data_IF_376873935831
#
_entry.id   IF_376873935831
#
_cell.length_a   1.000
_cell.length_b   1.000
_cell.length_c   1.000
_cell.angle_alpha   90.00
_cell.angle_beta   90.00
_cell.angle_gamma   90.00
#
_symmetry.space_group_name_H-M   'P 1'
#
loop_
_entity.id
_entity.type
_entity.pdbx_description
1 polymer ?
#
# COMPACT_ATOMS: atom_id res chain seq x y z
N UNK A 1 9.21 1.02 -11.67
CA UNK A 1 9.64 1.75 -10.75
C UNK A 1 8.79 2.59 -10.45
N UNK A 2 9.06 2.89 -8.59
CA UNK A 2 8.13 3.73 -8.29
C UNK A 2 8.26 5.23 -8.47
N UNK A 3 7.20 5.78 -8.80
CA UNK A 3 6.75 7.26 -9.18
C UNK A 3 6.51 8.16 -8.35
N UNK A 4 5.57 7.19 -7.47
CA UNK A 4 4.62 8.31 -6.25
C UNK A 4 4.20 7.33 -4.90
N UNK A 5 4.57 7.79 -3.89
CA UNK A 5 4.46 7.56 -2.84
C UNK A 5 3.67 8.57 -1.87
N UNK A 6 2.63 8.12 -1.55
CA UNK A 6 1.99 9.21 0.00
C UNK A 6 1.83 8.09 1.01
N UNK A 7 1.77 8.97 2.15
CA UNK A 7 1.74 8.67 3.09
C UNK A 7 1.06 9.54 4.18
N UNK A 8 -0.03 9.05 5.17
CA UNK A 8 -0.91 9.94 6.37
C UNK A 8 -0.95 8.54 7.09
N UNK A 9 -0.75 9.45 8.25
CA UNK A 9 -0.57 8.80 9.74
C UNK A 9 0.28 7.72 10.15
N UNK A 10 1.57 7.93 9.87
CA UNK A 10 2.66 7.16 10.16
C UNK A 10 3.39 7.37 10.59
N UNK A 11 3.84 7.44 11.77
CA UNK A 11 5.12 7.67 12.39
C UNK A 11 5.15 9.46 12.86
N UNK A 12 5.97 10.29 11.89
CA UNK A 12 6.30 11.28 11.80
C UNK A 12 5.87 11.76 9.87
N UNK A 13 5.48 10.92 9.41
CA UNK A 13 5.05 11.29 8.00
C UNK A 13 3.46 11.81 7.69
N UNK A 14 3.04 12.60 7.59
CA UNK A 14 1.56 13.32 7.93
C UNK A 14 1.17 13.88 7.10
N UNK A 15 -0.17 13.89 6.21
CA UNK A 15 0.29 13.94 4.23
C UNK A 15 1.57 14.06 3.79
N UNK A 16 1.91 13.35 3.54
CA UNK A 16 3.60 13.04 3.01
C UNK A 16 3.64 12.52 1.86
N UNK A 17 3.97 13.26 0.86
CA UNK A 17 3.88 12.68 -0.56
C UNK A 17 5.28 13.30 -1.18
N UNK A 18 5.99 11.93 -2.01
CA UNK A 18 6.77 11.79 -2.48
C UNK A 18 6.84 11.73 -3.97
N UNK A 19 7.28 12.44 -4.76
CA UNK A 19 7.68 12.03 -6.04
C UNK A 19 9.33 11.56 -6.88
N UNK A 20 9.23 10.53 -7.42
CA UNK A 20 10.59 9.79 -7.42
C UNK A 20 10.64 9.88 -8.70
N UNK A 21 11.76 10.11 -9.64
CA UNK A 21 12.68 9.93 -10.49
C UNK A 21 13.46 8.90 -10.73
N UNK A 22 14.37 8.92 -11.76
CA UNK A 22 15.85 7.61 -12.17
C UNK A 22 16.50 7.43 -11.01
N UNK A 23 17.14 9.05 -10.08
CA UNK A 23 17.94 8.96 -8.91
C UNK A 23 17.01 10.15 -7.90
N UNK A 24 17.30 9.68 -6.67
CA UNK A 24 16.20 10.28 -5.94
C UNK A 24 17.08 10.65 -4.45
N UNK A 25 17.97 11.45 -3.65
CA UNK A 25 18.72 11.90 -2.55
C UNK A 25 18.00 12.14 -1.45
N UNK A 26 17.97 11.67 -0.46
CA UNK A 26 17.36 12.00 0.96
C UNK A 26 17.96 12.84 1.55
N UNK A 27 18.24 14.31 2.13
CA UNK A 27 18.81 14.57 3.04
C UNK A 27 17.76 15.47 4.18
N UNK A 28 18.57 15.43 5.53
CA UNK A 28 17.72 15.96 6.55
C UNK A 28 18.57 15.05 7.64
N UNK A 29 18.13 16.27 9.06
CA UNK A 29 18.85 15.70 10.36
C UNK A 29 18.04 14.15 10.55
N UNK A 30 18.34 13.76 11.92
CA UNK A 30 18.20 12.73 12.68
C UNK A 30 16.51 12.69 13.05
N UNK A 31 15.57 11.46 13.01
CA UNK A 31 14.61 11.92 12.97
C UNK A 31 13.48 12.78 11.68
N UNK A 32 14.26 12.79 11.05
CA UNK A 32 13.37 13.73 9.93
C UNK A 32 12.30 12.92 9.00
N UNK A 33 12.35 11.92 9.48
CA UNK A 33 11.52 10.46 8.88
C UNK A 33 12.17 9.88 7.46
N UNK A 34 13.10 10.16 6.81
CA UNK A 34 14.03 9.57 6.12
C UNK A 34 14.17 7.83 5.63
N UNK A 35 14.53 7.34 6.86
CA UNK A 35 14.64 5.51 7.03
C UNK A 35 13.06 5.70 7.55
N UNK A 36 12.01 6.29 7.79
CA UNK A 36 10.70 5.94 7.91
C UNK A 36 9.98 5.84 6.36
N UNK A 37 10.13 6.52 5.35
CA UNK A 37 9.91 6.26 4.31
C UNK A 37 10.40 4.76 3.67
N UNK A 38 12.02 4.29 4.03
CA UNK A 38 11.60 2.98 3.56
C UNK A 38 11.26 1.95 4.31
N UNK A 39 10.98 2.11 5.43
CA UNK A 39 10.13 1.26 6.65
C UNK A 39 9.15 0.99 6.30
N UNK A 40 8.12 2.31 5.68
CA UNK A 40 6.96 1.92 5.01
C UNK A 40 6.75 0.91 3.93
N UNK A 41 7.32 1.28 2.78
CA UNK A 41 7.92 0.32 1.79
C UNK A 41 8.10 -0.84 2.44
N UNK A 42 8.66 -1.07 3.13
CA UNK A 42 9.29 -2.61 3.53
C UNK A 42 7.61 -3.08 3.86
N UNK A 43 7.21 -2.33 4.77
CA UNK A 43 6.01 -3.16 5.73
C UNK A 43 4.81 -3.33 4.10
N UNK A 44 5.03 -2.81 3.46
CA UNK A 44 4.05 -2.64 2.51
C UNK A 44 3.86 -3.76 1.18
N UNK A 45 5.42 -4.06 1.27
CA UNK A 45 6.16 -5.20 0.55
C UNK A 45 5.53 -6.45 1.33
N UNK A 46 6.18 -6.47 2.34
CA UNK A 46 5.48 -7.54 3.70
C UNK A 46 4.23 -8.37 3.46
N UNK A 47 3.48 -7.03 3.84
CA UNK A 47 1.65 -7.06 3.78
C UNK A 47 1.20 -7.66 2.20
N UNK A 48 1.79 -7.12 1.14
CA UNK A 48 1.21 -8.01 -0.31
C UNK A 48 1.48 -8.89 -0.76
N UNK A 49 3.23 -9.64 -0.21
CA UNK A 49 3.56 -10.66 -0.23
C UNK A 49 2.79 -11.95 0.63
N UNK A 50 1.91 -11.40 1.80
CA UNK A 50 1.70 -12.19 2.78
C UNK A 50 2.52 -12.69 3.74
N UNK A 51 3.58 -12.52 4.00
CA UNK A 51 4.34 -13.37 4.52
C UNK A 51 4.62 -13.54 6.09
N UNK A 52 3.57 -12.31 6.09
CA UNK A 52 3.34 -12.10 7.92
C UNK A 52 1.99 -11.73 8.25
N UNK A 53 1.30 -11.95 9.36
CA UNK A 53 -0.07 -11.24 9.92
C UNK A 53 0.21 -9.58 10.17
N UNK A 54 -1.06 -9.20 9.63
CA UNK A 54 -1.32 -7.79 9.56
C UNK A 54 -0.67 -7.35 10.97
N UNK A 55 -1.38 -7.62 12.15
CA UNK A 55 -0.83 -7.70 13.27
C UNK A 55 0.63 -7.19 13.67
N UNK A 56 1.55 -7.67 12.96
CA UNK A 56 2.87 -8.32 13.51
C UNK A 56 3.40 -7.17 12.14
N UNK A 57 3.14 -6.35 11.33
CA UNK A 57 3.62 -5.83 9.57
C UNK A 57 3.06 -4.23 10.66
N UNK A 58 2.00 -4.04 10.26
CA UNK A 58 0.98 -2.78 11.27
C UNK A 58 0.83 -2.27 12.57
N UNK A 59 1.42 -1.96 13.38
CA UNK A 59 1.58 -1.71 15.04
C UNK A 59 0.23 -0.65 15.36
N UNK A 60 -0.64 -0.57 16.36
CA UNK A 60 -1.28 0.94 16.68
C UNK A 60 0.23 2.41 17.02
N UNK A 61 1.65 1.28 17.65
CA UNK A 61 2.26 2.18 17.83
C UNK A 61 3.55 2.79 16.50
N UNK A 62 2.81 2.31 15.44
CA UNK A 62 3.24 3.31 14.04
C UNK A 62 2.37 4.65 13.65
N UNK A 63 1.43 4.50 14.30
CA UNK A 63 0.51 5.48 13.74
C UNK A 63 1.48 6.59 14.58
N UNK A 64 0.98 7.95 13.87
CA UNK A 64 1.40 9.23 14.20
C UNK A 64 1.00 9.96 15.65
N UNK A 65 1.62 10.53 16.59
CA UNK A 65 1.03 9.96 18.17
C UNK A 65 0.65 10.87 18.02
N UNK A 66 0.31 12.53 17.66
CA UNK A 66 -0.04 13.65 17.57
C UNK A 66 -1.41 14.03 16.86
N UNK A 67 -1.68 12.66 16.15
CA UNK A 67 -2.91 12.49 15.31
C UNK A 67 -3.79 11.98 15.94
N UNK A 68 -5.32 12.28 15.79
CA UNK A 68 -6.41 11.06 16.59
C UNK A 68 -6.92 10.13 15.12
N UNK A 69 -6.56 10.38 14.21
CA UNK A 69 -6.87 9.58 12.57
C UNK A 69 -6.44 8.05 13.34
N UNK A 70 -7.32 7.79 13.54
CA UNK A 70 -7.47 6.18 13.37
C UNK A 70 -6.79 5.09 12.11
N UNK A 71 -7.18 5.54 11.19
CA UNK A 71 -6.16 5.35 9.82
C UNK A 71 -5.30 4.99 9.22
N UNK A 72 -4.52 4.59 9.07
CA UNK A 72 -3.36 4.83 8.04
C UNK A 72 -3.56 4.62 7.41
N UNK A 73 -3.04 5.54 5.82
CA UNK A 73 -3.58 5.73 4.79
C UNK A 73 -1.90 5.62 3.85
N UNK A 74 -1.62 4.73 2.88
CA UNK A 74 -0.38 4.34 2.15
C UNK A 74 -0.95 4.81 0.54
N UNK A 75 -0.49 5.44 -0.37
CA UNK A 75 -0.66 5.03 -1.80
C UNK A 75 0.76 5.22 -2.37
N UNK A 76 0.77 4.00 -3.90
CA UNK A 76 1.87 3.60 -4.15
C UNK A 76 1.35 4.14 -6.09
N UNK A 77 2.13 4.92 -6.63
CA UNK A 77 2.42 4.72 -8.03
C UNK A 77 3.50 4.09 -8.66
N UNK A 78 3.40 3.16 -9.15
CA UNK A 78 4.67 2.30 -9.80
C UNK A 78 4.37 2.08 -11.55
N UNK A 79 5.51 2.30 -11.93
CA UNK A 79 5.24 2.05 -13.65
C UNK A 79 5.98 0.83 -13.89
N UNK A 80 5.10 -0.37 -14.21
CA UNK A 80 5.91 -1.66 -14.47
C UNK A 80 4.70 -1.89 -15.57
N UNK A 81 4.72 -3.04 -16.10
CA UNK A 81 4.28 -4.20 -17.50
C UNK A 81 3.68 -3.60 -18.61
N UNK A 82 4.98 -2.09 -18.95
CA UNK A 82 4.08 -1.11 -19.75
C UNK A 82 2.85 -0.39 -19.53
N UNK A 83 2.61 -0.28 -18.33
CA UNK A 83 1.54 0.87 -17.98
C UNK A 83 1.99 0.81 -16.06
N UNK A 84 0.41 1.97 -15.49
CA UNK A 84 1.00 2.34 -14.37
C UNK A 84 0.17 1.69 -13.69
N UNK A 85 0.76 1.04 -12.17
CA UNK A 85 -0.09 0.59 -11.00
C UNK A 85 0.04 1.99 -10.04
N UNK A 86 -1.39 2.21 -9.82
CA UNK A 86 -1.93 2.58 -8.59
C UNK A 86 -2.24 1.43 -7.72
N UNK A 87 -2.05 1.83 -6.22
CA UNK A 87 -1.93 1.16 -5.36
C UNK A 87 -2.53 1.95 -4.04
N UNK A 88 -3.47 1.23 -3.33
CA UNK A 88 -4.09 2.51 -2.20
C UNK A 88 -4.72 1.25 -1.14
N UNK A 89 -3.71 1.61 0.11
CA UNK A 89 -3.98 1.06 1.10
C UNK A 89 -4.10 1.64 2.57
N UNK A 90 -5.52 1.13 3.07
CA UNK A 90 -6.18 1.83 4.53
C UNK A 90 -5.76 0.71 5.57
N UNK A 91 -5.30 1.22 6.86
CA UNK A 91 -5.30 0.53 7.78
C UNK A 91 -5.39 0.84 9.02
N UNK A 92 -6.92 0.78 9.35
CA UNK A 92 -7.50 1.18 10.65
C UNK A 92 -6.81 0.32 11.96
N UNK A 93 -6.74 1.18 12.89
CA UNK A 93 -5.97 0.61 14.27
C UNK A 93 -7.15 1.19 14.85
N UNK A 94 -8.09 0.22 16.30
CA UNK A 94 -8.69 0.26 17.11
C UNK A 94 -8.11 -0.55 18.53
N UNK A 95 -7.57 0.40 19.33
CA UNK A 95 -6.67 -0.33 20.60
C UNK A 95 -5.43 -0.67 20.25
N UNK A 96 -4.92 -2.14 20.16
CA UNK A 96 -4.57 -2.93 19.78
C UNK A 96 -5.02 -3.79 18.48
N UNK A 97 -5.74 -3.63 17.93
CA UNK A 97 -6.59 -4.47 16.74
C UNK A 97 -5.74 -3.42 15.29
N UNK A 98 -5.09 -4.31 14.62
CA UNK A 98 -5.69 -3.42 13.63
C UNK A 98 -6.37 -4.48 11.85
N UNK A 99 -6.80 -3.71 11.14
CA UNK A 99 -7.66 -4.69 9.85
C UNK A 99 -7.55 -3.10 9.03
N UNK A 100 -7.53 -4.19 7.37
CA UNK A 100 -7.14 -3.69 6.31
C UNK A 100 -9.10 -2.85 6.69
N UNK A 101 -9.02 -1.54 6.45
CA UNK A 101 -10.43 -1.04 6.00
C UNK A 101 -10.61 -0.87 4.61
N UNK A 102 -9.50 -0.53 3.71
CA UNK A 102 -9.46 -1.07 2.29
C UNK A 102 -8.06 -1.20 1.54
N UNK A 103 -7.99 -1.90 0.28
CA UNK A 103 -7.02 -2.18 -0.59
C UNK A 103 -7.77 -1.85 -1.90
N UNK A 104 -6.85 -1.11 -2.80
CA UNK A 104 -6.87 -1.20 -4.50
C UNK A 104 -5.99 -1.12 -5.19
N UNK A 105 -6.18 -1.57 -6.14
CA UNK A 105 -5.60 -2.04 -6.91
C UNK A 105 -5.99 -1.23 -8.11
N UNK A 106 -4.94 -0.52 -9.24
CA UNK A 106 -5.70 -0.19 -10.65
C UNK A 106 -4.63 -0.50 -11.44
N UNK A 107 -4.44 -0.36 -12.81
CA UNK A 107 -3.67 -0.71 -13.67
C UNK A 107 -4.05 0.71 -14.70
N UNK A 108 -3.41 1.13 -15.09
CA UNK A 108 -4.09 2.14 -16.37
C UNK A 108 -5.79 2.71 -15.93
N UNK A 109 -5.90 3.21 -14.65
CA UNK A 109 -6.79 3.58 -14.27
C UNK A 109 -7.97 2.63 -14.22
N UNK A 110 -8.04 1.27 -14.80
CA UNK A 110 -8.57 -0.09 -14.40
C UNK A 110 -8.54 -0.66 -13.04
N UNK A 111 -9.58 -0.78 -12.45
CA UNK A 111 -9.78 -1.22 -11.20
C UNK A 111 -9.82 -2.65 -10.91
N UNK A 112 -8.19 -3.10 -10.32
CA UNK A 112 -8.17 -5.17 -10.77
C UNK A 112 -8.55 -5.54 -9.38
N UNK A 113 -8.71 -4.63 -8.24
CA UNK A 113 -8.37 -5.50 -7.11
C UNK A 113 -9.40 -4.37 -6.19
N UNK A 114 -10.15 -4.33 -5.58
CA UNK A 114 -11.11 -3.31 -4.15
C UNK A 114 -11.70 -4.19 -3.14
N UNK A 115 -10.59 -3.88 -1.93
CA UNK A 115 -11.26 -4.45 -0.85
C UNK A 115 -12.47 -3.52 -0.09
N UNK A 116 -13.24 -3.49 0.36
CA UNK A 116 -13.93 -2.59 1.24
C UNK A 116 -14.45 -2.97 2.25
N UNK A 117 -14.61 -2.83 3.88
CA UNK A 117 -15.76 -3.58 4.59
C UNK A 117 -15.75 -4.65 4.41
N UNK A 118 -15.11 -5.45 4.19
CA UNK A 118 -15.00 -6.99 3.88
C UNK A 118 -15.54 -7.89 3.04
N UNK A 119 -15.67 -6.65 1.54
CA UNK A 119 -15.98 -7.45 0.78
C UNK A 119 -15.09 -6.99 -0.22
N UNK A 120 -14.55 -8.12 -1.00
CA UNK A 120 -13.75 -8.10 -1.97
C UNK A 120 -13.84 -8.52 -3.18
N UNK A 121 -13.52 -7.45 -4.18
CA UNK A 121 -14.04 -7.40 -6.04
C UNK A 121 -13.05 -7.35 -6.60
N UNK A 122 -13.00 -8.30 -7.56
CA UNK A 122 -11.67 -8.80 -7.98
C UNK A 122 -12.08 -8.76 -10.05
N UNK A 123 -11.39 -8.05 -10.53
CA UNK A 123 -11.73 -7.89 -12.10
C UNK A 123 -10.44 -8.80 -12.83
N UNK A 124 -11.13 -8.97 -14.07
CA UNK A 124 -9.93 -9.82 -14.72
C UNK A 124 -9.44 -8.83 -15.70
N UNK A 125 -8.11 -8.66 -16.20
CA UNK A 125 -7.35 -8.02 -17.33
C UNK A 125 -7.93 -8.05 -18.84
N UNK A 126 -9.29 -9.24 -18.89
CA UNK A 126 -9.60 -9.74 -20.19
C UNK A 126 -11.21 -9.31 -20.35
N UNK A 127 -11.71 -8.08 -19.43
CA UNK A 127 -13.16 -7.60 -20.28
C UNK A 127 -14.37 -8.45 -20.22
N UNK A 128 -14.11 -9.57 -19.40
CA UNK A 128 -14.93 -10.40 -19.27
C UNK A 128 -15.82 -10.34 -17.55
N UNK A 129 -16.96 -10.58 -17.35
CA UNK A 129 -17.70 -10.70 -16.23
C UNK A 129 -17.13 -12.07 -15.17
N UNK A 130 -16.86 -12.41 -14.56
CA UNK A 130 -16.42 -13.57 -13.80
C UNK A 130 -17.61 -13.91 -12.52
N UNK A 131 -17.86 -15.01 -12.68
CA UNK A 131 -18.03 -16.04 -11.90
C UNK A 131 -17.29 -16.56 -10.92
N UNK A 132 -18.27 -16.77 -9.33
CA UNK A 132 -17.73 -17.06 -8.62
C UNK A 132 -16.14 -17.67 -8.59
N UNK A 133 -15.07 -17.84 -8.07
CA UNK A 133 -14.00 -18.80 -7.40
C UNK A 133 -13.70 -18.22 -5.99
N UNK A 134 -13.10 -19.25 -4.73
CA UNK A 134 -12.76 -18.96 -3.49
C UNK A 134 -12.04 -18.46 -3.48
N UNK A 135 -10.92 -17.79 -4.27
CA UNK A 135 -9.43 -16.90 -3.56
C UNK A 135 -9.23 -15.56 -4.42
N UNK A 136 -9.03 -14.05 -3.79
CA UNK A 136 -8.54 -13.64 -4.03
C UNK A 136 -7.32 -13.34 -4.57
N UNK A 137 -6.53 -14.28 -4.21
CA UNK A 137 -5.09 -14.24 -4.34
C UNK A 137 -4.21 -14.20 -5.90
N UNK A 138 -5.21 -14.58 -6.63
CA UNK A 138 -4.52 -14.86 -8.11
C UNK A 138 -4.33 -13.50 -8.87
N UNK A 139 -5.42 -12.38 -8.99
CA UNK A 139 -5.36 -11.26 -9.71
C UNK A 139 -4.23 -10.30 -9.68
N UNK A 140 -3.75 -10.67 -8.62
CA UNK A 140 -2.56 -8.85 -8.00
C UNK A 140 -1.37 -9.47 -8.34
N UNK A 141 -0.69 -11.13 -9.34
CA UNK A 141 0.64 -11.51 -8.99
C UNK A 141 1.43 -10.20 -9.57
N UNK A 142 1.44 -10.05 -10.98
CA UNK A 142 2.17 -9.22 -11.42
C UNK A 142 2.37 -7.73 -11.02
N UNK A 143 1.37 -7.44 -10.65
CA UNK A 143 2.20 -5.82 -9.16
C UNK A 143 2.84 -6.64 -8.03
N UNK A 144 2.37 -7.88 -7.22
CA UNK A 144 3.43 -8.75 -6.32
C UNK A 144 4.72 -8.72 -7.12
N UNK A 145 4.77 -9.19 -7.99
CA UNK A 145 6.03 -9.42 -8.51
C UNK A 145 7.00 -7.97 -8.89
N UNK A 146 6.40 -6.90 -9.26
CA UNK A 146 6.97 -5.65 -9.46
C UNK A 146 7.55 -5.03 -8.55
N UNK A 147 6.21 -4.97 -7.38
CA UNK A 147 6.83 -4.75 -6.15
C UNK A 147 7.97 -5.04 -5.03
N UNK A 148 8.13 -6.54 -5.48
CA UNK A 148 9.25 -7.14 -4.85
C UNK A 148 10.75 -7.01 -5.70
N UNK A 149 10.61 -5.94 -6.79
CA UNK A 149 11.67 -5.22 -7.34
C UNK A 149 11.57 -4.38 -6.92
N UNK A 150 11.06 -3.42 -6.16
CA UNK A 150 11.11 -2.35 -5.71
C UNK A 150 12.60 -2.46 -4.07
#
# INVERSE_FOLDING_TARGET
MLKRLYIDNFRCLVNFELNLDSINLFLGSNGSGKSTVFKVLQKIQEFVNGDSKLEKIFLSSDCTRWQTLQVQRFELEIIGNNGIYKYELGIGHDQDKCRVEYERLWYDNQLLLKFELGEVQLYRDNYAEYVQHPNPLVAAKSFRQTLKNL
#
